data_IF_783618403855
#
_entry.id   IF_783618403855
#
_cell.length_a   1.000
_cell.length_b   1.000
_cell.length_c   1.000
_cell.angle_alpha   90.00
_cell.angle_beta   90.00
_cell.angle_gamma   90.00
#
_symmetry.space_group_name_H-M   'P 1'
#
loop_
_entity.id
_entity.type
_entity.pdbx_description
1 polymer ?
#
# COMPACT_ATOMS: atom_id res chain seq x y z
N UNK A 1 8.50 6.81 19.01
CA UNK A 1 6.85 6.83 17.86
C UNK A 1 7.00 7.70 17.59
N UNK A 2 7.06 8.90 17.58
CA UNK A 2 6.78 10.31 16.81
C UNK A 2 7.40 10.34 15.69
N UNK A 3 9.07 9.82 15.92
CA UNK A 3 10.25 9.70 14.67
C UNK A 3 9.46 8.84 13.26
N UNK A 4 8.75 7.58 13.85
CA UNK A 4 8.73 6.46 12.67
C UNK A 4 7.52 6.99 12.31
N UNK A 5 6.19 7.63 12.73
CA UNK A 5 5.28 8.05 12.41
C UNK A 5 5.32 9.25 11.40
N UNK A 6 6.45 10.47 11.78
CA UNK A 6 7.03 11.72 11.00
C UNK A 6 7.88 10.83 9.45
N UNK A 7 8.51 9.88 9.44
CA UNK A 7 8.89 9.08 8.36
C UNK A 7 8.03 8.10 7.78
N UNK A 8 7.08 7.81 8.26
CA UNK A 8 5.67 7.66 7.73
C UNK A 8 5.31 8.29 6.27
N UNK A 9 4.80 9.10 7.55
CA UNK A 9 3.93 10.58 7.21
C UNK A 9 4.87 11.34 5.76
N UNK A 10 6.44 11.59 6.26
CA UNK A 10 6.58 12.48 5.08
C UNK A 10 6.97 11.09 3.78
N UNK A 11 6.76 10.00 3.64
CA UNK A 11 7.35 9.52 2.53
C UNK A 11 6.01 9.17 2.27
N UNK A 12 4.79 8.94 2.45
CA UNK A 12 3.56 8.88 2.01
C UNK A 12 3.11 9.91 1.57
N UNK A 13 3.41 11.62 1.96
CA UNK A 13 3.38 12.56 0.95
C UNK A 13 4.15 12.87 -0.53
N UNK A 14 5.78 12.33 -0.10
CA UNK A 14 6.53 12.04 -1.33
C UNK A 14 6.17 11.54 -2.53
N UNK A 15 5.62 9.86 -2.01
CA UNK A 15 4.47 9.41 -3.04
C UNK A 15 3.20 9.55 -2.95
N UNK A 16 2.60 10.29 -2.87
CA UNK A 16 1.80 11.01 -3.23
C UNK A 16 1.81 12.43 -3.62
N UNK A 17 2.73 13.17 -3.84
CA UNK A 17 3.35 13.90 -4.76
C UNK A 17 3.32 13.46 -5.86
N UNK A 18 4.91 12.57 -6.14
CA UNK A 18 4.49 12.01 -7.23
C UNK A 18 3.83 11.34 -8.35
N UNK A 19 3.11 10.34 -7.48
CA UNK A 19 1.75 9.92 -8.59
C UNK A 19 0.96 11.19 -8.42
N UNK A 20 0.82 12.63 -8.10
CA UNK A 20 -0.06 13.01 -8.79
C UNK A 20 0.37 13.92 -10.35
N UNK A 21 1.59 14.13 -9.76
CA UNK A 21 2.36 14.56 -10.97
C UNK A 21 2.37 13.86 -11.99
N UNK A 22 2.51 12.52 -12.07
CA UNK A 22 2.42 11.73 -13.02
C UNK A 22 0.94 11.48 -13.51
N UNK A 23 -0.01 11.84 -12.97
CA UNK A 23 -1.57 11.42 -13.11
C UNK A 23 -2.25 12.62 -13.92
N UNK A 24 -1.14 13.94 -13.67
CA UNK A 24 -2.31 15.38 -13.94
C UNK A 24 -2.41 15.01 -15.57
N UNK A 25 -1.65 14.70 -16.75
CA UNK A 25 -1.60 14.45 -17.94
C UNK A 25 -3.01 13.06 -18.42
N UNK A 26 -3.42 12.45 -17.44
CA UNK A 26 -4.19 11.42 -17.90
C UNK A 26 -5.79 11.65 -17.32
N UNK A 27 -6.32 12.68 -18.01
CA UNK A 27 -7.75 13.25 -18.02
C UNK A 27 -8.69 12.05 -17.06
N UNK A 28 -8.78 12.63 -16.19
CA UNK A 28 -9.32 11.61 -15.55
C UNK A 28 -9.58 10.55 -15.39
N UNK A 29 -8.61 9.34 -16.14
CA UNK A 29 -8.70 8.11 -16.09
C UNK A 29 -7.93 7.63 -14.71
N UNK A 30 -7.27 8.23 -14.15
CA UNK A 30 -6.29 8.11 -13.19
C UNK A 30 -7.05 8.69 -12.08
N UNK A 31 -7.59 7.77 -10.92
CA UNK A 31 -7.62 8.52 -9.61
C UNK A 31 -6.62 8.05 -8.14
N UNK A 32 -6.30 9.04 -7.65
CA UNK A 32 -5.84 8.77 -6.55
C UNK A 32 -6.44 8.82 -4.98
N UNK A 33 -6.90 8.22 -4.51
CA UNK A 33 -7.32 8.39 -3.07
C UNK A 33 -6.27 8.45 -1.82
N UNK A 34 -5.93 9.01 -1.11
CA UNK A 34 -4.97 8.88 0.28
C UNK A 34 -5.70 8.95 1.53
N UNK A 35 -5.62 7.84 2.36
CA UNK A 35 -6.02 7.97 3.67
C UNK A 35 -7.29 7.73 3.70
N UNK A 36 -8.16 7.67 2.73
CA UNK A 36 -9.70 7.63 2.27
C UNK A 36 -10.20 6.77 2.46
N UNK A 37 -11.38 6.21 3.08
CA UNK A 37 -12.04 4.94 2.83
C UNK A 37 -12.16 4.51 1.29
N UNK A 38 -12.67 3.53 1.12
CA UNK A 38 -13.20 2.69 -0.11
C UNK A 38 -14.64 2.79 -0.53
N UNK A 39 -14.82 3.75 -1.41
CA UNK A 39 -16.26 4.21 -1.71
C UNK A 39 -17.37 2.58 -1.87
N UNK A 40 -18.36 3.07 -0.84
CA UNK A 40 -19.59 1.96 -0.94
C UNK A 40 -19.37 0.33 0.03
N UNK A 41 -17.95 0.42 0.63
CA UNK A 41 -17.92 -0.31 1.60
C UNK A 41 -18.20 -0.40 3.03
N UNK A 42 -19.23 -0.33 3.21
CA UNK A 42 -20.41 -0.37 4.50
C UNK A 42 -19.53 -0.84 5.65
N UNK A 43 -19.68 -0.29 6.82
CA UNK A 43 -19.09 -0.54 7.86
C UNK A 43 -17.63 -0.96 8.27
N UNK A 44 -16.87 -0.41 7.02
CA UNK A 44 -15.07 -1.02 7.06
C UNK A 44 -14.60 1.04 7.48
N UNK A 45 -14.03 0.73 8.53
CA UNK A 45 -13.65 2.36 8.94
C UNK A 45 -11.99 1.89 8.54
N UNK A 46 -11.48 1.03 7.59
CA UNK A 46 -10.50 1.23 6.60
C UNK A 46 -10.18 2.33 6.14
N UNK A 47 -8.67 2.74 6.34
CA UNK A 47 -8.54 3.53 5.15
C UNK A 47 -6.92 3.32 5.07
N UNK A 48 -6.79 3.04 3.81
CA UNK A 48 -5.77 2.60 3.40
C UNK A 48 -4.67 3.64 2.49
N UNK A 49 -4.00 3.56 3.07
CA UNK A 49 -2.77 4.52 2.51
C UNK A 49 -2.70 5.31 1.47
N UNK A 50 -2.92 4.83 0.72
CA UNK A 50 -3.10 4.39 -1.16
C UNK A 50 -4.28 4.13 -1.84
N UNK A 51 -4.83 4.74 -2.71
CA UNK A 51 -5.56 4.09 -3.83
C UNK A 51 -5.59 4.45 -4.54
N UNK A 52 -5.32 3.60 -5.77
CA UNK A 52 -5.12 4.29 -7.11
C UNK A 52 -5.64 3.50 -8.39
N UNK A 53 -6.79 3.89 -8.58
CA UNK A 53 -7.76 3.51 -9.90
C UNK A 53 -7.44 4.11 -10.86
N UNK A 54 -7.69 2.85 -11.48
CA UNK A 54 -7.09 3.30 -13.65
C UNK A 54 -8.74 2.95 -13.79
N UNK A 55 -9.52 3.91 -14.23
CA UNK A 55 -11.36 3.49 -14.80
C UNK A 55 -10.83 2.95 -16.02
N UNK A 56 -9.93 3.51 -16.77
CA UNK A 56 -10.34 3.03 -17.89
C UNK A 56 -9.34 1.35 -18.21
N UNK A 57 -8.56 0.27 -17.62
CA UNK A 57 -8.48 -0.63 -17.27
C UNK A 57 -9.32 -1.59 -16.24
N UNK A 58 -9.60 -0.88 -15.49
CA UNK A 58 -10.56 -1.12 -14.26
C UNK A 58 -10.23 -1.76 -13.30
N UNK A 59 -9.07 -1.10 -12.80
CA UNK A 59 -7.56 -2.31 -11.81
C UNK A 59 -7.47 -1.04 -10.77
N UNK A 60 -7.28 -1.78 -9.73
CA UNK A 60 -7.10 -0.63 -8.67
C UNK A 60 -6.04 -1.16 -7.89
N UNK A 61 -5.34 -0.30 -7.63
CA UNK A 61 -4.24 -0.59 -6.32
C UNK A 61 -4.58 -0.34 -4.93
N UNK A 62 -4.11 -1.13 -4.04
CA UNK A 62 -4.43 -0.79 -2.86
C UNK A 62 -2.94 -0.71 -1.84
N UNK A 63 -2.84 -0.07 -1.66
CA UNK A 63 -0.99 0.31 -1.07
C UNK A 63 -1.29 0.99 -0.20
N UNK A 64 -0.51 -0.01 1.32
CA UNK A 64 -0.42 0.39 2.48
C UNK A 64 1.14 0.16 2.98
N UNK A 65 1.94 1.47 3.37
CA UNK A 65 2.73 1.78 4.01
C UNK A 65 3.18 1.36 5.44
N UNK A 66 4.14 0.55 5.69
CA UNK A 66 4.71 0.26 6.89
C UNK A 66 6.41 0.40 7.35
N UNK A 67 6.33 1.24 8.34
CA UNK A 67 7.28 1.19 9.02
C UNK A 67 7.97 -0.18 9.62
N UNK A 68 8.59 -0.77 9.77
CA UNK A 68 8.37 -1.77 10.01
C UNK A 68 10.39 -2.36 11.09
N UNK A 69 10.29 -2.23 12.15
CA UNK A 69 11.97 -3.10 12.82
C UNK A 69 12.09 -4.45 12.25
N UNK A 70 13.49 -4.16 11.77
CA UNK A 70 14.18 -5.37 11.26
C UNK A 70 14.70 -6.22 12.57
N UNK A 71 13.75 -6.72 12.84
CA UNK A 71 14.37 -8.03 13.37
C UNK A 71 13.88 -9.77 12.62
N UNK A 72 15.10 -10.12 12.22
CA UNK A 72 15.49 -11.29 11.68
C UNK A 72 15.48 -12.45 12.32
N UNK A 73 14.34 -12.94 12.23
CA UNK A 73 14.07 -14.66 13.28
C UNK A 73 15.21 -15.42 12.39
N UNK A 74 15.03 -15.53 11.45
CA UNK A 74 16.01 -16.60 11.02
C UNK A 74 16.72 -16.38 9.74
N UNK A 75 17.51 -16.43 8.90
CA UNK A 75 18.06 -16.05 7.38
C UNK A 75 17.13 -16.97 6.33
N UNK A 76 15.91 -17.24 6.39
CA UNK A 76 14.52 -17.68 5.80
C UNK A 76 14.00 -15.46 5.77
N UNK A 77 13.97 -15.40 4.32
CA UNK A 77 13.62 -13.61 4.40
C UNK A 77 11.98 -14.02 4.74
N UNK A 78 11.14 -15.05 4.18
CA UNK A 78 9.71 -14.85 4.63
C UNK A 78 9.53 -14.81 6.85
N UNK A 79 10.61 -14.96 7.26
CA UNK A 79 10.72 -14.90 8.93
C UNK A 79 11.15 -13.59 8.97
N UNK A 80 11.65 -12.38 8.06
CA UNK A 80 11.83 -11.21 8.70
C UNK A 80 10.22 -10.53 9.23
N UNK A 81 10.64 -9.62 10.24
CA UNK A 81 9.76 -9.22 11.02
C UNK A 81 8.49 -8.06 9.12
N UNK A 82 9.57 -7.69 8.55
CA UNK A 82 9.10 -6.83 7.60
C UNK A 82 7.77 -7.62 6.73
N UNK A 83 8.51 -8.67 6.05
CA UNK A 83 7.49 -10.33 5.36
C UNK A 83 6.42 -10.75 6.67
N UNK A 84 6.40 -10.34 7.42
CA UNK A 84 5.17 -10.11 8.70
C UNK A 84 4.33 -9.08 8.63
N UNK A 85 4.49 -7.96 8.92
CA UNK A 85 4.10 -7.07 8.43
C UNK A 85 3.33 -7.12 7.48
N UNK A 86 4.55 -7.03 6.44
CA UNK A 86 3.15 -7.00 4.45
C UNK A 86 1.96 -8.07 4.52
N UNK A 87 2.15 -9.69 5.07
CA UNK A 87 1.36 -9.86 5.35
C UNK A 87 -0.09 -10.19 6.23
N UNK A 88 0.22 -9.65 7.60
CA UNK A 88 -0.22 -8.88 8.08
C UNK A 88 -1.72 -7.72 7.23
N UNK A 89 -0.86 -7.06 6.63
CA UNK A 89 -1.38 -5.37 5.85
C UNK A 89 -2.22 -6.08 5.02
N UNK A 90 -1.67 -7.26 4.32
CA UNK A 90 -2.51 -8.09 3.16
C UNK A 90 -3.90 -8.81 3.55
N UNK A 91 -3.63 -9.42 5.13
CA UNK A 91 -4.63 -9.98 5.85
C UNK A 91 -6.30 -9.23 6.33
N UNK A 92 -5.63 -7.76 6.33
CA UNK A 92 -6.26 -6.71 6.90
C UNK A 92 -7.07 -6.04 5.69
N UNK A 93 -6.70 -5.86 4.59
CA UNK A 93 -6.95 -5.62 3.22
C UNK A 93 -8.22 -6.42 2.78
N UNK A 94 -8.17 -7.88 2.59
CA UNK A 94 -8.60 -8.77 2.01
C UNK A 94 -10.19 -8.68 1.79
N UNK A 95 -10.83 -8.14 2.97
CA UNK A 95 -12.31 -7.74 2.83
C UNK A 95 -12.55 -6.42 1.66
N UNK A 96 -11.30 -5.41 1.52
CA UNK A 96 -11.58 -4.35 0.71
C UNK A 96 -11.00 -5.03 -0.75
N UNK A 97 -10.44 -6.45 -0.93
CA UNK A 97 -9.89 -6.81 -2.55
C UNK A 97 -11.72 -7.24 -2.52
N UNK A 98 -12.14 -8.23 -1.63
CA UNK A 98 -13.22 -9.33 -2.05
C UNK A 98 -14.93 -8.31 -2.44
N UNK A 99 -14.64 -7.08 -2.07
CA UNK A 99 -15.35 -5.48 -2.04
C UNK A 99 -15.40 -5.29 -3.82
N UNK A 100 -14.36 -5.03 -3.59
CA UNK A 100 -13.99 -4.19 -5.21
C UNK A 100 -13.99 -5.15 -6.20
N UNK A 101 -13.40 -6.77 -6.46
CA UNK A 101 -13.60 -7.83 -7.00
C UNK A 101 -15.36 -7.95 -7.38
N UNK A 102 -15.73 -7.97 -6.52
CA UNK A 102 -17.72 -8.04 -6.50
C UNK A 102 -18.12 -6.84 -7.41
N UNK A 103 -17.58 -5.36 -7.30
CA UNK A 103 -18.05 -4.64 -8.34
C UNK A 103 -17.23 -4.73 -9.78
N UNK A 104 -16.28 -5.63 -9.94
CA UNK A 104 -15.46 -5.68 -11.14
C UNK A 104 -14.39 -5.26 -11.28
N UNK A 105 -13.41 -4.87 -10.28
CA UNK A 105 -12.46 -4.11 -10.58
C UNK A 105 -11.60 -5.52 -10.50
N UNK A 106 -10.34 -5.18 -11.13
CA UNK A 106 -9.53 -6.44 -11.22
C UNK A 106 -8.34 -5.65 -9.95
N UNK A 107 -7.85 -6.13 -8.59
CA UNK A 107 -7.64 -5.23 -7.36
C UNK A 107 -6.26 -6.08 -7.41
N UNK A 108 -5.13 -5.11 -7.05
CA UNK A 108 -3.82 -5.31 -6.27
C UNK A 108 -3.65 -4.67 -5.10
N UNK A 109 -3.59 -5.86 -4.20
CA UNK A 109 -2.98 -5.70 -2.86
C UNK A 109 -1.78 -5.53 -2.74
N UNK A 110 -1.15 -4.43 -1.94
CA UNK A 110 0.18 -4.24 -2.11
C UNK A 110 0.70 -3.77 -0.58
N UNK A 111 1.74 -4.26 -0.35
CA UNK A 111 2.40 -3.13 0.87
C UNK A 111 3.75 -2.65 1.01
N UNK A 112 3.97 -1.86 1.08
CA UNK A 112 5.41 -0.67 0.86
C UNK A 112 5.82 -0.83 2.34
N UNK A 113 6.67 -1.81 2.92
CA UNK A 113 7.33 -1.90 4.23
C UNK A 113 9.11 -2.18 3.79
N UNK A 114 8.97 -0.68 4.76
CA UNK A 114 10.41 -0.41 5.06
C UNK A 114 11.00 -0.36 6.26
N UNK A 115 12.35 -0.45 6.51
CA UNK A 115 13.02 -0.75 7.46
C UNK A 115 13.93 0.68 8.16
N UNK A 116 15.50 0.16 8.45
CA UNK A 116 16.30 1.12 8.74
C UNK A 116 17.31 0.76 7.53
N UNK A 117 17.21 -0.55 7.09
CA UNK A 117 18.10 -1.17 6.49
C UNK A 117 17.43 -1.48 4.59
N UNK A 118 17.07 -1.37 4.70
CA UNK A 118 16.13 -1.10 3.59
C UNK A 118 14.54 -1.82 3.28
N UNK A 119 13.66 -2.39 2.34
CA UNK A 119 12.47 -2.29 2.38
C UNK A 119 11.99 -4.27 1.55
N UNK A 120 11.03 -4.41 1.53
CA UNK A 120 11.07 -5.95 1.72
C UNK A 120 10.41 -6.38 -0.21
N UNK A 121 10.03 -5.43 -1.00
CA UNK A 121 9.68 -5.58 -2.46
C UNK A 121 11.21 -6.81 -2.82
N UNK A 122 10.97 -7.65 -3.49
CA UNK A 122 11.51 -8.43 -4.46
C UNK A 122 12.63 -7.98 -5.07
N UNK A 123 12.45 -7.21 -5.90
CA UNK A 123 13.02 -5.57 -6.97
C UNK A 123 14.59 -4.91 -5.66
N UNK A 124 14.22 -5.08 -4.52
CA UNK A 124 15.23 -3.73 -3.52
C UNK A 124 16.34 -5.05 -3.32
N UNK A 125 16.15 -6.37 -3.31
CA UNK A 125 17.17 -7.42 -3.15
C UNK A 125 18.64 -6.98 -4.25
N UNK A 126 19.16 -6.10 -3.79
CA UNK A 126 20.35 -6.22 -4.87
C UNK A 126 21.28 -7.34 -4.49
N UNK A 127 21.59 -8.25 -5.16
CA UNK A 127 22.81 -9.59 -6.05
C UNK A 127 23.90 -8.88 -6.00
#
# INVERSE_FOLDING_TARGET
MDAVRGRHDDALKEIERTLTASSGDRSGRVELRVNQTVPSLAGAALRPDLQLYNHTTKTVAVVDLAVAFEEQASDDPESSGLAKAAAEKKAKYAGIKRHLERQGWKVHLSALVYGSLGAVAPNNYKV
#
